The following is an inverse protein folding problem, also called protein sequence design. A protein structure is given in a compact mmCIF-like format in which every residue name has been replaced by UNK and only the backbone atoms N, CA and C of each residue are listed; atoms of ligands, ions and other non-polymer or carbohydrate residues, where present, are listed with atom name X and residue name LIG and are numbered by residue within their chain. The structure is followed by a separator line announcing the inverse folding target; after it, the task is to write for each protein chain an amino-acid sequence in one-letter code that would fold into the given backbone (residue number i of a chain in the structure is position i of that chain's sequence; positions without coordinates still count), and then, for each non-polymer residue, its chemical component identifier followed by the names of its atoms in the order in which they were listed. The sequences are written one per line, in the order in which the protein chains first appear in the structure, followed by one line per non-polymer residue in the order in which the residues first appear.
data_IF_102174603064
#
_entry.id   IF_102174603064
#
_cell.length_a   1.000
_cell.length_b   1.000
_cell.length_c   1.000
_cell.angle_alpha   90.00
_cell.angle_beta   90.00
_cell.angle_gamma   90.00
#
_symmetry.space_group_name_H-M   'P 1'
#
loop_
_entity.id
_entity.type
_entity.pdbx_description
1 polymer ?
#
# COMPACT_ATOMS: atom_id res chain seq x y z
N UNK A 1 15.02 -5.20 2.96
CA UNK A 1 14.31 -3.77 2.80
C UNK A 1 13.66 -3.30 3.92
N UNK A 2 13.92 -2.11 3.78
CA UNK A 2 13.29 -1.42 5.24
C UNK A 2 12.19 -0.72 4.89
N UNK A 3 10.94 -0.65 5.92
CA UNK A 3 9.86 0.19 5.39
C UNK A 3 9.57 1.55 4.74
N UNK A 4 10.48 2.13 4.69
CA UNK A 4 10.57 3.54 4.77
C UNK A 4 11.21 3.64 2.92
N UNK A 5 12.13 2.65 2.78
CA UNK A 5 12.56 2.40 1.18
C UNK A 5 11.13 1.80 0.55
N UNK A 6 10.62 0.83 0.74
CA UNK A 6 9.55 0.54 0.25
C UNK A 6 8.24 1.78 0.03
N UNK A 7 8.00 2.18 0.73
CA UNK A 7 6.94 3.69 1.48
C UNK A 7 7.76 4.19 0.37
N UNK A 8 9.15 4.74 -0.29
CA UNK A 8 9.47 5.97 -0.80
C UNK A 8 9.03 5.44 -2.26
N UNK A 9 9.36 4.17 -2.89
CA UNK A 9 8.89 3.47 -4.06
C UNK A 9 7.83 3.94 -4.06
N UNK A 10 6.60 3.46 -3.21
CA UNK A 10 5.25 3.40 -3.05
C UNK A 10 5.06 4.82 -3.99
N UNK A 11 5.33 5.80 -2.85
CA UNK A 11 4.95 7.05 -3.32
C UNK A 11 5.84 7.99 -4.25
N UNK A 12 6.31 7.51 -4.39
CA UNK A 12 6.77 7.66 -6.10
C UNK A 12 6.40 7.05 -7.25
N UNK A 13 5.58 5.75 -7.41
CA UNK A 13 4.87 5.33 -8.46
C UNK A 13 3.54 5.79 -8.25
N UNK A 14 2.63 6.70 -7.03
CA UNK A 14 1.88 7.43 -7.00
C UNK A 14 1.88 8.77 -7.81
N UNK A 15 3.12 9.26 -7.90
CA UNK A 15 3.59 10.74 -8.34
C UNK A 15 3.30 10.37 -9.82
N UNK A 16 4.18 9.11 -10.49
CA UNK A 16 4.49 8.69 -11.72
C UNK A 16 2.81 8.42 -12.46
N UNK A 17 1.34 8.17 -11.36
CA UNK A 17 0.49 8.21 -11.75
C UNK A 17 0.25 6.17 -11.79
N UNK A 18 1.30 5.61 -11.73
CA UNK A 18 1.44 4.17 -11.74
C UNK A 18 0.65 3.74 -10.27
N UNK A 19 -0.64 3.96 -10.05
CA UNK A 19 -1.40 3.72 -8.72
C UNK A 19 -1.55 2.27 -8.54
N UNK A 20 -1.21 1.08 -9.77
CA UNK A 20 -1.69 -0.42 -9.42
C UNK A 20 -0.13 -0.37 -8.64
N UNK A 21 0.54 -0.24 -9.26
CA UNK A 21 1.97 -0.34 -8.36
C UNK A 21 2.13 -0.31 -7.29
N UNK A 22 1.96 1.35 -7.18
CA UNK A 22 1.84 2.34 -5.65
C UNK A 22 0.98 1.11 -4.59
N UNK A 23 -0.48 0.50 -4.99
CA UNK A 23 -1.00 0.18 -4.41
C UNK A 23 -0.29 -1.33 -3.46
N UNK A 24 0.13 -1.73 -4.83
CA UNK A 24 1.47 -3.47 -4.24
C UNK A 24 2.55 -3.10 -3.64
N UNK A 25 3.19 -1.97 -3.59
CA UNK A 25 4.11 -1.62 -2.56
C UNK A 25 3.43 -1.15 -1.88
N UNK A 26 2.67 -0.22 -1.10
CA UNK A 26 1.83 -0.17 -0.13
C UNK A 26 1.43 -1.22 0.93
N UNK A 27 0.95 -2.10 0.10
CA UNK A 27 0.50 -3.32 0.44
C UNK A 27 1.71 -4.16 1.08
N UNK A 28 2.95 -4.44 0.41
CA UNK A 28 4.22 -4.90 0.60
C UNK A 28 4.53 -4.40 1.87
N UNK A 29 4.69 -2.87 1.95
CA UNK A 29 5.15 -2.07 3.59
C UNK A 29 4.00 -1.93 4.51
N UNK A 30 3.14 -3.04 4.39
CA UNK A 30 2.08 -2.94 5.48
C UNK A 30 2.84 -4.82 6.19
N UNK A 31 3.50 -5.32 5.70
CA UNK A 31 3.69 -6.51 6.44
C UNK A 31 5.15 -6.74 6.74
N UNK A 32 6.18 -5.54 5.93
CA UNK A 32 7.26 -5.07 6.47
C UNK A 32 7.27 -3.92 7.40
N UNK A 33 6.19 -3.21 7.55
CA UNK A 33 5.61 -2.21 8.97
C UNK A 33 5.75 -3.24 10.17
N UNK A 34 6.48 -2.67 11.27
CA UNK A 34 6.03 -3.29 12.84
C UNK A 34 5.18 -2.56 13.38
N UNK A 35 4.94 -1.42 13.42
CA UNK A 35 4.10 -0.51 14.14
C UNK A 35 2.48 -0.58 13.33
N UNK A 36 1.85 -0.61 14.00
CA UNK A 36 0.29 -0.60 14.20
C UNK A 36 -0.29 0.52 13.29
N UNK A 37 0.40 1.91 13.78
CA UNK A 37 0.14 3.03 12.99
C UNK A 37 0.64 3.10 11.50
N UNK A 38 1.71 2.27 11.45
CA UNK A 38 2.31 2.87 10.43
C UNK A 38 1.38 1.81 9.23
N UNK A 39 0.92 0.77 9.66
CA UNK A 39 -0.19 -0.52 9.35
C UNK A 39 -1.11 0.07 8.53
N UNK A 40 -1.66 0.91 9.69
CA UNK A 40 -3.13 1.24 9.18
C UNK A 40 -3.00 2.05 7.63
N UNK A 41 -1.34 3.60 8.11
CA UNK A 41 -1.50 4.19 7.23
C UNK A 41 -1.11 3.77 5.69
N UNK A 42 -0.01 2.73 5.81
CA UNK A 42 -0.07 2.10 4.11
C UNK A 42 -1.26 1.12 3.89
N UNK A 43 -2.02 0.81 4.60
CA UNK A 43 -3.47 0.28 4.27
C UNK A 43 -4.41 1.35 3.94
N UNK A 44 -4.63 2.48 4.54
CA UNK A 44 -5.38 3.55 3.62
C UNK A 44 -4.73 4.49 2.70
N UNK A 45 -3.26 4.37 2.07
CA UNK A 45 -2.79 4.80 0.97
C UNK A 45 -3.20 3.59 -0.12
N UNK A 46 -2.93 2.20 0.18
CA UNK A 46 -2.88 1.64 -1.09
C UNK A 46 -4.65 1.26 -1.50
N UNK A 47 -5.55 1.46 -0.55
CA UNK A 47 -7.05 1.92 -0.53
C UNK A 47 -7.37 3.27 -1.84
N UNK A 48 -5.90 3.80 -1.34
CA UNK A 48 -6.17 5.58 -2.22
C UNK A 48 -5.53 4.92 -3.78
N UNK A 49 -4.78 4.16 -3.54
CA UNK A 49 -4.22 4.17 -5.12
C UNK A 49 -5.18 2.61 -5.72
N UNK A 50 -5.56 2.22 -5.20
CA UNK A 50 -6.62 1.20 -5.68
C UNK A 50 -8.08 2.17 -6.06
N UNK A 51 -8.62 2.78 -5.86
CA UNK A 51 -9.85 3.89 -6.63
C UNK A 51 -8.78 4.96 -7.16
N UNK A 52 -7.94 5.41 -6.98
CA UNK A 52 -7.03 6.08 -8.19
C UNK A 52 -6.85 5.45 -9.36
N UNK A 53 -6.47 4.17 -9.04
CA UNK A 53 -6.33 2.95 -10.35
C UNK A 53 -7.68 3.24 -10.68
N UNK A 54 -8.86 3.55 -11.00
CA UNK A 54 -10.01 2.94 -11.04
C UNK A 54 -10.80 1.81 -10.69
N UNK A 55 -9.88 0.83 -9.97
CA UNK A 55 -10.41 -0.27 -9.26
C UNK A 55 -11.16 -0.66 -8.13
N UNK A 56 -11.49 -1.76 -7.99
CA UNK A 56 -12.07 -1.87 -7.17
C UNK A 56 -10.95 -1.80 -5.66
N UNK A 57 -10.60 -1.53 -4.44
CA UNK A 57 -10.21 -1.94 -4.09
C UNK A 57 -10.18 -2.94 -2.97
N UNK A 58 -9.67 -4.39 -3.13
CA UNK A 58 -9.99 -5.62 -2.48
C UNK A 58 -9.32 -5.48 -2.01
N UNK A 59 -9.64 -5.56 -0.57
CA UNK A 59 -8.82 -6.00 0.93
C UNK A 59 -8.82 -7.91 0.84
N UNK A 60 -7.45 -8.15 0.29
CA UNK A 60 -6.96 -9.63 1.05
C UNK A 60 -7.44 -9.13 2.46
N UNK A 61 -8.56 -9.38 2.90
CA UNK A 61 -8.53 -10.28 4.19
C UNK A 61 -8.63 -11.79 3.85
N UNK A 62 -6.98 -11.80 4.75
CA UNK A 62 -6.44 -12.68 4.60
C UNK A 62 -7.28 -13.70 6.19
N UNK A 63 -8.22 -14.41 5.65
CA UNK A 63 -9.47 -14.78 6.75
C UNK A 63 -8.86 -14.96 8.28
N UNK A 64 -9.59 -14.43 9.57
CA UNK A 64 -9.14 -14.70 10.54
C UNK A 64 -10.56 -15.54 11.11
N UNK A 65 -10.04 -16.80 11.39
CA UNK A 65 -10.69 -17.79 11.92
C UNK A 65 -11.66 -18.73 11.37
#
# INVERSE_FOLDING_TARGET
MSFKNVATNAAQAERDGHYKEAGRLWMEASFVAKKTENQRWVKCRAEFCAKAAGGRYVPVVSGAV
#
